data_IF_611349148164
#
_entry.id   IF_611349148164
#
_cell.length_a   1.000
_cell.length_b   1.000
_cell.length_c   1.000
_cell.angle_alpha   90.00
_cell.angle_beta   90.00
_cell.angle_gamma   90.00
#
_symmetry.space_group_name_H-M   'P 1'
#
loop_
_entity.id
_entity.type
_entity.pdbx_description
1 polymer ?
#
# COMPACT_ATOMS: atom_id res chain seq x y z
N UNK A 1 -15.72 20.65 -4.68
CA UNK A 1 -15.99 19.43 -3.74
C UNK A 1 -14.89 20.81 -2.31
N UNK A 2 -15.81 20.23 -1.23
CA UNK A 2 -14.89 21.75 -0.22
C UNK A 2 -13.27 20.72 -0.03
N UNK A 3 -11.96 21.25 0.35
CA UNK A 3 -11.11 21.01 0.84
C UNK A 3 -11.43 20.54 2.03
N UNK A 4 -11.64 20.67 2.96
CA UNK A 4 -12.35 20.16 4.25
C UNK A 4 -11.95 18.76 4.14
N UNK A 5 -12.70 18.77 3.22
CA UNK A 5 -13.12 16.58 2.95
C UNK A 5 -12.00 15.95 2.98
N UNK A 6 -11.04 16.67 1.92
CA UNK A 6 -9.58 16.12 1.68
C UNK A 6 -8.68 16.11 2.57
N UNK A 7 -8.27 17.12 3.36
CA UNK A 7 -7.91 17.30 4.50
C UNK A 7 -8.20 16.27 5.22
N UNK A 8 -9.56 15.81 6.14
CA UNK A 8 -9.98 14.57 6.56
C UNK A 8 -9.81 13.38 6.09
N UNK A 9 -10.13 13.26 4.58
CA UNK A 9 -8.94 12.27 4.50
C UNK A 9 -8.09 11.80 4.25
N UNK A 10 -7.40 12.91 4.11
CA UNK A 10 -5.96 12.77 4.58
C UNK A 10 -5.31 12.26 5.71
N UNK A 11 -5.92 13.29 6.88
CA UNK A 11 -5.42 12.78 7.81
C UNK A 11 -5.99 11.28 8.70
N UNK A 12 -6.94 10.76 7.97
CA UNK A 12 -7.42 9.62 8.23
C UNK A 12 -6.38 8.46 7.78
N UNK A 13 -6.17 8.55 6.32
CA UNK A 13 -4.90 7.87 5.71
C UNK A 13 -3.34 7.95 6.46
N UNK A 14 -3.09 8.89 7.36
CA UNK A 14 -2.01 9.42 7.80
C UNK A 14 -2.09 8.15 9.25
N UNK A 15 -3.17 8.97 9.86
CA UNK A 15 -3.71 7.87 11.34
C UNK A 15 -3.64 6.63 11.16
N UNK A 16 -4.07 5.50 10.24
CA UNK A 16 -4.14 4.55 9.83
C UNK A 16 -2.63 3.89 9.16
N UNK A 17 -2.23 4.35 8.19
CA UNK A 17 -0.68 4.48 8.28
C UNK A 17 0.37 4.22 9.51
N UNK A 18 0.01 5.23 10.36
CA UNK A 18 0.63 5.11 12.00
C UNK A 18 0.47 4.12 12.72
N UNK A 19 -0.57 4.13 12.84
CA UNK A 19 -1.36 2.62 13.44
C UNK A 19 -0.57 1.42 12.98
N UNK A 20 -0.39 1.26 11.60
CA UNK A 20 0.78 0.18 10.97
C UNK A 20 1.55 -0.03 11.18
N UNK A 21 2.24 0.99 11.44
CA UNK A 21 3.82 0.77 11.50
C UNK A 21 3.96 0.87 12.80
N UNK A 22 3.22 1.27 13.90
CA UNK A 22 3.07 0.45 15.33
C UNK A 22 3.15 -0.40 15.20
N UNK A 23 2.43 -1.88 14.44
CA UNK A 23 2.63 -3.06 14.42
C UNK A 23 3.74 -3.57 13.42
N UNK A 24 4.66 -3.05 12.90
CA UNK A 24 5.64 -3.61 12.47
C UNK A 24 6.86 -3.75 12.84
N UNK A 25 7.51 -4.17 12.85
CA UNK A 25 9.03 -4.62 13.46
C UNK A 25 9.66 -3.63 12.95
N UNK A 26 11.21 -3.47 13.67
CA UNK A 26 12.03 -2.72 12.51
C UNK A 26 12.12 -3.36 11.46
N UNK A 27 12.63 -4.78 11.22
CA UNK A 27 12.71 -5.25 10.24
C UNK A 27 12.06 -5.32 9.21
N UNK A 28 10.78 -5.22 9.60
CA UNK A 28 9.18 -4.94 9.03
C UNK A 28 9.75 -3.38 8.20
N UNK A 29 9.75 -2.35 8.66
CA UNK A 29 9.79 -1.15 8.35
C UNK A 29 10.77 -0.96 7.33
N UNK A 30 11.79 -1.50 7.45
CA UNK A 30 13.17 -1.35 6.64
C UNK A 30 12.68 -2.00 5.21
N UNK A 31 12.04 -3.50 4.99
CA UNK A 31 11.48 -4.13 4.32
C UNK A 31 10.63 -3.48 3.26
N UNK A 32 9.38 -2.67 3.70
CA UNK A 32 8.64 -1.76 3.51
C UNK A 32 9.33 -0.32 2.66
N UNK A 33 9.96 0.04 3.34
CA UNK A 33 10.76 0.71 2.66
C UNK A 33 11.62 0.42 1.35
N UNK A 34 11.96 -0.62 1.35
CA UNK A 34 12.52 -1.74 -0.13
C UNK A 34 11.51 -2.06 -1.16
N UNK A 35 10.71 -2.44 -0.34
CA UNK A 35 9.21 -2.49 -1.48
C UNK A 35 8.39 -1.21 -2.19
N UNK A 36 9.04 0.30 -1.11
CA UNK A 36 8.09 1.30 -1.90
C UNK A 36 9.12 1.30 -3.18
N UNK A 37 10.95 1.50 -2.78
CA UNK A 37 11.88 1.92 -3.49
C UNK A 37 11.84 0.92 -5.06
N UNK A 38 10.98 -0.40 -4.72
CA UNK A 38 11.15 -1.40 -5.86
C UNK A 38 9.84 -0.79 -6.79
N UNK A 39 9.33 -0.77 -6.24
CA UNK A 39 7.70 -0.51 -6.52
C UNK A 39 7.73 0.85 -7.63
N UNK A 40 8.32 2.35 -6.70
CA UNK A 40 8.88 3.08 -7.48
C UNK A 40 9.40 3.20 -8.69
N UNK A 41 10.44 2.31 -8.22
CA UNK A 41 11.68 2.12 -9.61
C UNK A 41 10.78 1.40 -10.75
N UNK A 42 10.04 0.16 -10.56
CA UNK A 42 9.41 -0.61 -11.73
C UNK A 42 8.24 0.36 -11.84
N UNK A 43 7.30 1.72 -11.41
CA UNK A 43 6.52 2.30 -12.31
C UNK A 43 7.46 3.24 -12.99
N UNK A 44 8.55 3.37 -12.53
CA UNK A 44 9.24 4.71 -13.92
C UNK A 44 9.19 5.55 -13.06
N UNK A 45 9.59 6.02 -11.71
CA UNK A 45 9.18 7.16 -11.18
C UNK A 45 7.61 7.44 -10.15
N UNK A 46 8.06 8.31 -9.02
CA UNK A 46 6.72 8.91 -8.70
C UNK A 46 5.22 9.23 -9.86
N UNK A 47 6.17 9.97 -11.13
CA UNK A 47 5.05 10.84 -11.95
C UNK A 47 3.74 9.54 -12.07
N UNK A 48 4.68 8.14 -12.45
CA UNK A 48 3.87 7.21 -13.30
C UNK A 48 3.27 6.02 -12.40
N UNK A 49 3.12 6.31 -11.14
CA UNK A 49 2.95 5.16 -9.96
C UNK A 49 1.44 5.23 -10.40
N UNK A 50 0.68 6.18 -10.39
CA UNK A 50 -0.77 6.01 -10.97
C UNK A 50 -0.83 4.98 -11.82
N UNK A 51 0.13 4.84 -13.09
CA UNK A 51 -0.61 3.61 -14.20
C UNK A 51 -0.08 2.26 -13.60
N UNK A 52 0.79 2.12 -12.45
CA UNK A 52 1.52 1.28 -12.51
C UNK A 52 0.26 -0.24 -11.38
N UNK A 53 0.34 -1.08 -12.08
CA UNK A 53 -0.26 -2.23 -11.12
C UNK A 53 0.23 -3.60 -10.84
N UNK A 54 -0.13 -4.13 -9.86
CA UNK A 54 0.73 -5.04 -8.88
C UNK A 54 -0.48 -5.75 -8.62
N UNK A 55 -0.17 -7.23 -9.06
CA UNK A 55 -0.78 -8.36 -8.84
C UNK A 55 -0.93 -9.22 -7.29
N UNK A 56 -1.69 -8.94 -6.85
CA UNK A 56 -1.21 -10.15 -5.34
C UNK A 56 -2.00 -11.43 -5.56
N UNK A 57 -1.41 -12.14 -5.54
CA UNK A 57 -2.03 -13.99 -5.63
C UNK A 57 -2.34 -13.84 -3.65
N UNK A 58 -3.28 -14.22 -3.31
CA UNK A 58 -3.72 -13.77 -1.85
C UNK A 58 -4.06 -15.84 -1.44
N UNK A 59 -3.12 -15.93 -0.92
CA UNK A 59 -2.95 -17.75 -1.07
C UNK A 59 -4.10 -17.93 0.38
N UNK A 60 -4.72 -17.17 1.33
CA UNK A 60 -5.26 -17.22 2.30
C UNK A 60 -4.67 -17.84 3.66
N UNK A 61 -3.60 -17.51 3.74
CA UNK A 61 -2.96 -18.04 5.10
C UNK A 61 -2.61 -16.69 5.93
N UNK A 62 -2.19 -16.60 7.08
CA UNK A 62 -1.72 -15.46 7.72
C UNK A 62 -0.46 -14.95 6.85
N UNK A 63 0.30 -15.10 6.43
CA UNK A 63 1.22 -14.55 5.19
C UNK A 63 0.70 -13.75 4.47
N UNK A 64 -0.05 -14.62 3.97
CA UNK A 64 -0.72 -14.03 3.18
C UNK A 64 -1.54 -12.67 3.06
N UNK A 65 -2.45 -12.62 4.65
CA UNK A 65 -2.84 -11.53 5.15
C UNK A 65 -1.22 -10.53 5.88
N UNK A 66 -0.50 -10.83 5.81
CA UNK A 66 0.69 -10.26 5.98
C UNK A 66 1.09 -9.31 4.97
N UNK A 67 1.32 -10.18 4.15
CA UNK A 67 2.23 -9.58 2.71
C UNK A 67 0.72 -8.55 1.89
N UNK A 68 -0.58 -8.82 2.24
CA UNK A 68 -1.75 -7.46 1.87
C UNK A 68 -1.30 -6.42 2.48
N UNK A 69 -0.73 -6.72 4.11
CA UNK A 69 -0.79 -5.35 4.63
C UNK A 69 0.40 -4.81 4.57
N UNK A 70 1.62 -5.26 3.83
CA UNK A 70 2.92 -4.89 3.53
C UNK A 70 2.32 -3.94 2.04
N UNK A 71 1.67 -4.38 1.43
CA UNK A 71 1.21 -3.80 0.05
C UNK A 71 0.18 -2.31 0.33
N UNK A 72 -0.75 -2.54 1.43
CA UNK A 72 -1.59 -1.86 2.12
C UNK A 72 -0.37 -0.20 2.09
N UNK A 73 0.69 -0.77 3.23
CA UNK A 73 0.90 0.31 3.77
C UNK A 73 1.64 0.88 3.29
N UNK A 74 2.30 0.40 2.05
CA UNK A 74 3.28 0.91 0.68
C UNK A 74 2.09 2.25 -0.02
N UNK A 75 0.97 1.47 -0.14
CA UNK A 75 -0.16 2.48 -1.24
C UNK A 75 -0.32 4.19 -0.22
N UNK A 76 -0.49 3.52 0.75
CA UNK A 76 -0.79 4.99 1.76
C UNK A 76 1.03 5.45 2.55
N UNK A 77 1.87 4.98 2.68
CA UNK A 77 3.51 5.41 2.51
C UNK A 77 3.56 6.48 0.78
N UNK A 78 3.13 5.68 -0.14
CA UNK A 78 3.38 6.46 -1.32
C UNK A 78 2.08 7.76 -1.45
N UNK A 79 1.23 7.86 -1.00
CA UNK A 79 -0.11 8.62 -0.93
C UNK A 79 0.23 9.75 -0.08
N UNK A 80 1.08 9.35 1.17
CA UNK A 80 1.30 10.38 2.03
C UNK A 80 2.80 11.55 1.38
N UNK A 81 3.00 11.20 0.11
CA UNK A 81 3.75 11.94 -0.54
C UNK A 81 3.72 12.27 -2.06
N UNK A 82 2.46 11.80 -2.63
CA UNK A 82 1.84 12.04 -3.68
C UNK A 82 0.34 12.03 -3.87
N UNK A 83 -0.11 12.39 -5.01
CA UNK A 83 -1.95 12.12 -5.18
C UNK A 83 -2.36 11.13 -5.38
N UNK A 84 -1.01 10.56 -6.06
CA UNK A 84 -1.88 9.08 -6.39
C UNK A 84 -0.93 7.64 -5.98
N UNK A 85 -0.94 6.70 -6.45
CA UNK A 85 -0.79 5.50 -5.54
C UNK A 85 -1.01 4.11 -6.51
N UNK A 86 -0.26 3.14 -6.68
CA UNK A 86 -0.49 2.09 -8.10
C UNK A 86 -1.70 1.15 -7.49
N UNK A 87 -2.34 0.66 -8.64
CA UNK A 87 -3.38 -0.14 -8.56
C UNK A 87 -3.40 -1.18 -8.45
N UNK A 88 -4.02 -1.41 -6.99
CA UNK A 88 -3.29 -3.38 -6.44
C UNK A 88 -4.67 -4.13 -6.61
N UNK A 89 -4.09 -5.49 -7.38
CA UNK A 89 -5.34 -6.32 -7.68
C UNK A 89 -4.71 -7.24 -6.86
N UNK A 90 -6.06 -8.02 -5.92
CA UNK A 90 -5.91 -9.19 -4.87
C UNK A 90 -6.63 -10.47 -6.22
N UNK A 91 -5.75 -11.20 -6.36
CA UNK A 91 -6.30 -12.65 -6.82
C UNK A 91 -6.77 -13.51 -5.81
N UNK A 92 -7.71 -13.88 -5.27
CA UNK A 92 -7.76 -14.67 -4.78
C UNK A 92 -8.27 -16.06 -5.01
N UNK A 93 -7.94 -17.57 -4.83
CA UNK A 93 -8.35 -18.77 -5.39
C UNK A 93 -9.89 -18.89 -5.41
N UNK A 94 -10.37 -19.19 -6.37
CA UNK A 94 -12.05 -18.71 -6.44
C UNK A 94 -12.64 -20.26 -5.38
N UNK A 95 -13.25 -19.86 -4.45
CA UNK A 95 -13.66 -20.95 -3.59
C UNK A 95 -14.78 -21.38 -4.51
N UNK A 96 -14.48 -22.83 -5.42
CA UNK A 96 -15.24 -23.47 -6.04
C UNK A 96 -16.60 -23.67 -5.00
N UNK A 97 -17.16 -23.49 -5.44
CA UNK A 97 -18.80 -23.81 -4.76
C UNK A 97 -19.50 -24.83 -5.07
#
# INVERSE_FOLDING_TARGET
>A
MSSVHDQAMQHVYRQVLQRLMEHFSQAQRASLQLLIQRVIVAAGGYERVAGFKVMYAHGGGKDSVQALAFLRAAQLSIAARSTSTFHLRIATPGTQA
#
